data_IF_100707369495
#
_entry.id   IF_100707369495
#
_cell.length_a   1.000
_cell.length_b   1.000
_cell.length_c   1.000
_cell.angle_alpha   90.00
_cell.angle_beta   90.00
_cell.angle_gamma   90.00
#
_symmetry.space_group_name_H-M   'P 1'
#
loop_
_entity.id
_entity.type
_entity.pdbx_description
1 polymer ?
#
# COMPACT_ATOMS: atom_id res chain seq x y z
N UNK A 1 -5.70 18.96 -18.29
CA UNK A 1 -5.68 18.05 -18.84
C UNK A 1 -5.40 17.03 -17.76
N UNK A 2 -6.02 16.11 -17.49
CA UNK A 2 -5.87 14.79 -16.22
C UNK A 2 -5.53 13.62 -17.81
N UNK A 3 -4.73 13.53 -17.92
CA UNK A 3 -4.28 12.18 -18.50
C UNK A 3 -3.20 11.61 -17.65
N UNK A 4 -4.28 10.75 -16.56
CA UNK A 4 -3.56 9.70 -16.11
C UNK A 4 -3.13 8.48 -16.94
N UNK A 5 -1.56 7.81 -16.87
CA UNK A 5 -1.44 7.00 -18.03
C UNK A 5 -1.89 5.23 -17.39
N UNK A 6 -2.72 4.67 -18.27
CA UNK A 6 -3.43 3.61 -18.42
C UNK A 6 -2.53 1.98 -18.39
N UNK A 7 -0.79 3.33 -18.31
CA UNK A 7 -0.14 1.94 -17.24
C UNK A 7 0.68 2.24 -16.23
N UNK A 8 -0.52 2.88 -15.47
CA UNK A 8 0.02 3.20 -13.80
C UNK A 8 -0.13 2.00 -13.30
N UNK A 9 0.97 1.19 -12.64
CA UNK A 9 0.59 -0.35 -11.63
C UNK A 9 -0.60 0.36 -10.53
N UNK A 10 -1.35 -0.01 -10.43
CA UNK A 10 -2.53 0.60 -8.90
C UNK A 10 -1.40 0.42 -8.14
N UNK A 11 -1.74 1.21 -7.24
CA UNK A 11 -0.71 1.55 -6.04
C UNK A 11 -1.30 2.42 -4.98
N UNK A 12 -1.24 2.05 -3.73
CA UNK A 12 -2.38 2.96 -3.10
C UNK A 12 -1.07 3.73 -1.99
N UNK A 13 0.06 3.89 -2.58
CA UNK A 13 1.16 4.84 -2.28
C UNK A 13 0.04 6.12 -2.20
N UNK A 14 0.28 6.92 -1.10
CA UNK A 14 0.25 8.35 -0.79
C UNK A 14 1.72 8.93 -0.49
N UNK A 15 2.37 8.37 -0.99
CA UNK A 15 4.04 9.26 -1.17
C UNK A 15 4.45 9.52 0.41
N UNK A 16 4.09 8.82 1.02
CA UNK A 16 4.43 8.74 2.75
C UNK A 16 5.11 7.53 2.86
N UNK A 17 6.49 7.36 3.22
CA UNK A 17 7.74 6.74 3.04
C UNK A 17 8.01 6.30 4.77
N UNK A 18 7.08 5.94 5.65
CA UNK A 18 7.40 6.15 6.94
C UNK A 18 6.57 4.76 7.91
N UNK A 19 7.21 3.82 8.13
CA UNK A 19 6.89 2.14 8.79
C UNK A 19 6.56 2.42 10.25
N UNK A 20 5.69 1.93 10.55
CA UNK A 20 5.38 2.03 11.98
C UNK A 20 6.57 0.73 12.48
N UNK A 21 7.26 0.48 13.45
CA UNK A 21 8.35 -0.37 14.05
C UNK A 21 7.31 -0.97 14.99
N UNK A 22 6.31 -0.92 15.17
CA UNK A 22 5.57 -2.07 15.99
C UNK A 22 5.01 -3.12 15.14
N UNK A 23 4.13 -2.67 14.45
CA UNK A 23 3.51 -3.02 13.26
C UNK A 23 4.18 -4.12 11.92
N UNK A 24 5.69 -3.35 11.91
CA UNK A 24 6.44 -3.14 10.44
C UNK A 24 5.25 -2.81 9.27
N UNK A 25 4.34 -2.08 9.25
CA UNK A 25 3.07 -1.48 7.96
C UNK A 25 3.74 -0.11 7.93
N UNK A 26 3.91 0.14 6.82
CA UNK A 26 3.43 1.86 6.19
C UNK A 26 2.97 2.57 6.59
N UNK A 27 2.61 3.75 7.40
CA UNK A 27 1.90 4.37 8.22
C UNK A 27 0.88 5.15 6.90
N UNK A 28 1.19 5.20 6.53
CA UNK A 28 0.61 6.29 4.96
C UNK A 28 -0.02 5.15 4.04
N UNK A 29 0.26 3.59 3.70
CA UNK A 29 -0.35 2.76 2.60
C UNK A 29 -0.81 1.58 3.65
N UNK A 30 -0.27 1.35 4.85
CA UNK A 30 -0.60 -0.39 5.01
C UNK A 30 0.25 -1.49 4.78
N UNK A 31 1.01 -1.24 3.92
CA UNK A 31 2.25 -2.10 3.18
C UNK A 31 3.12 -2.44 4.42
N UNK A 32 3.85 -3.27 3.51
CA UNK A 32 4.74 -4.15 4.19
C UNK A 32 6.11 -3.41 3.58
N UNK A 33 7.43 -3.43 3.99
CA UNK A 33 8.62 -3.10 3.08
C UNK A 33 8.70 -4.34 2.16
N UNK A 34 8.64 -5.55 2.42
CA UNK A 34 8.84 -6.61 1.37
C UNK A 34 7.68 -6.20 -0.15
N UNK A 35 6.32 -6.01 0.38
CA UNK A 35 5.49 -5.50 -0.47
C UNK A 35 6.05 -4.90 -1.43
N UNK A 36 6.38 -3.57 -0.43
CA UNK A 36 6.27 -2.30 -1.17
C UNK A 36 7.84 -2.51 -2.23
N UNK A 37 9.08 -3.15 -1.73
CA UNK A 37 10.02 -3.52 -2.66
C UNK A 37 9.72 -4.51 -4.15
N UNK A 38 8.59 -5.54 -3.63
CA UNK A 38 8.26 -6.70 -4.79
C UNK A 38 6.93 -5.62 -5.32
N UNK A 39 6.79 -4.59 -5.27
CA UNK A 39 5.41 -4.05 -5.72
C UNK A 39 5.43 -4.51 -7.26
N UNK A 40 6.04 -3.98 -8.19
CA UNK A 40 6.01 -3.71 -9.45
C UNK A 40 6.37 -5.04 -10.09
N UNK A 41 6.84 -6.10 -9.45
CA UNK A 41 7.15 -7.93 -9.76
C UNK A 41 5.43 -8.50 -9.08
N UNK A 42 5.08 -8.17 -8.34
CA UNK A 42 3.19 -8.77 -8.49
C UNK A 42 2.29 -8.49 -9.34
N UNK A 43 1.71 -9.56 -9.52
CA UNK A 43 0.71 -9.55 -10.87
C UNK A 43 -0.38 -8.73 -10.11
N UNK A 44 -1.39 -8.22 -10.99
CA UNK A 44 -2.52 -7.29 -10.80
C UNK A 44 -3.78 -7.59 -9.59
N UNK A 45 -3.48 -9.24 -10.31
CA UNK A 45 -4.47 -9.72 -8.68
C UNK A 45 -3.74 -10.23 -7.65
N UNK A 46 -2.41 -10.18 -7.38
CA UNK A 46 -2.13 -10.13 -5.94
C UNK A 46 -2.09 -8.62 -5.08
N UNK A 47 -2.36 -7.63 -6.35
CA UNK A 47 -1.88 -6.20 -5.84
C UNK A 47 -3.41 -5.86 -5.24
N UNK A 48 -4.64 -6.44 -5.93
CA UNK A 48 -5.71 -6.67 -6.05
C UNK A 48 -5.94 -6.75 -4.22
N UNK A 49 -5.64 -8.52 -3.92
CA UNK A 49 -5.85 -9.29 -2.80
C UNK A 49 -4.78 -8.21 -1.61
N UNK A 50 -3.73 -8.10 -1.70
CA UNK A 50 -3.19 -6.90 -0.74
C UNK A 50 -3.78 -5.91 -0.98
N UNK A 51 -4.50 -5.01 -1.73
CA UNK A 51 -4.85 -3.72 -1.79
C UNK A 51 -6.52 -4.34 -0.80
N UNK A 52 -7.23 -5.45 -0.96
CA UNK A 52 -8.61 -5.77 -0.06
C UNK A 52 -7.85 -5.43 1.48
N UNK A 53 -6.97 -6.16 2.01
CA UNK A 53 -6.59 -6.44 3.51
C UNK A 53 -5.87 -5.00 4.37
N UNK A 54 -5.38 -3.99 3.41
CA UNK A 54 -4.99 -2.88 3.66
C UNK A 54 -5.51 -2.03 4.81
N UNK A 55 -6.95 -1.67 4.80
CA UNK A 55 -7.62 -0.90 5.54
C UNK A 55 -7.61 -1.53 6.61
N UNK A 56 -7.88 -2.96 6.64
CA UNK A 56 -8.12 -3.86 8.08
C UNK A 56 -6.74 -4.17 8.26
N UNK A 57 -5.65 -3.86 7.88
CA UNK A 57 -4.08 -3.72 8.21
C UNK A 57 -4.11 -2.53 9.09
N UNK A 58 -4.22 -1.02 8.40
CA UNK A 58 -4.63 0.42 9.21
C UNK A 58 -5.25 -0.10 10.26
N UNK A 59 -6.65 -0.55 10.31
CA UNK A 59 -7.47 -0.43 11.40
C UNK A 59 -6.63 -1.34 12.59
N UNK A 60 -6.64 -2.28 12.37
CA UNK A 60 -5.72 -3.19 13.37
C UNK A 60 -4.53 -2.57 13.88
N UNK A 61 -3.58 -1.92 13.05
CA UNK A 61 -2.46 -1.22 13.72
C UNK A 61 -2.75 0.25 13.89
N UNK A 62 -4.14 0.85 14.43
CA UNK A 62 -4.32 1.97 15.00
C UNK A 62 -3.59 3.49 13.69
N UNK A 63 -3.84 2.69 12.80
CA UNK A 63 -2.60 3.48 11.53
C UNK A 63 -3.61 4.41 10.34
N UNK A 64 -5.02 4.13 10.63
CA UNK A 64 -5.84 4.78 9.74
C UNK A 64 -6.36 5.90 10.33
N UNK A 65 -5.02 7.21 9.26
CA UNK A 65 -5.16 8.19 9.41
C UNK A 65 -6.20 8.95 8.45
N UNK A 66 -7.39 10.09 9.25
CA UNK A 66 -8.43 10.27 8.47
C UNK A 66 -7.84 11.01 7.29
#
# INVERSE_FOLDING_TARGET
>A
MDALPANAIASPCRKICAVDGMNSLCIGCGRTLQEIGGWTRLSDAQRADIMAVLPERLRGAGLQQG
#
